data_IF_648625983752
#
_entry.id   IF_648625983752
#
_cell.length_a   1.000
_cell.length_b   1.000
_cell.length_c   1.000
_cell.angle_alpha   90.00
_cell.angle_beta   90.00
_cell.angle_gamma   90.00
#
_symmetry.space_group_name_H-M   'P 1'
#
loop_
_entity.id
_entity.type
_entity.pdbx_description
1 polymer ?
#
# COMPACT_ATOMS: atom_id res chain seq x y z
N UNK A 1 -9.43 7.81 -25.38
CA UNK A 1 -9.17 8.23 -23.81
C UNK A 1 -9.46 9.52 -23.45
N UNK A 2 -10.24 9.95 -23.11
CA UNK A 2 -11.12 10.60 -22.67
C UNK A 2 -10.18 11.91 -21.97
N UNK A 3 -9.88 12.75 -22.42
CA UNK A 3 -8.26 13.90 -21.87
C UNK A 3 -8.50 14.54 -20.38
N UNK A 4 -10.06 13.62 -19.74
CA UNK A 4 -10.20 13.85 -18.69
C UNK A 4 -9.59 12.63 -17.78
N UNK A 5 -9.63 11.72 -18.34
CA UNK A 5 -9.38 10.47 -17.60
C UNK A 5 -7.37 11.09 -16.84
N UNK A 6 -6.73 11.33 -18.08
CA UNK A 6 -5.42 11.86 -18.24
C UNK A 6 -5.05 12.56 -17.05
N UNK A 7 -6.28 13.66 -17.55
CA UNK A 7 -5.90 14.93 -16.23
C UNK A 7 -5.88 13.99 -14.95
N UNK A 8 -6.92 13.32 -14.50
CA UNK A 8 -7.45 12.71 -13.14
C UNK A 8 -6.30 11.94 -13.11
N UNK A 9 -5.74 11.02 -13.74
CA UNK A 9 -4.30 9.96 -13.47
C UNK A 9 -3.34 10.88 -12.76
N UNK A 10 -3.03 11.93 -13.49
CA UNK A 10 -1.70 13.03 -13.32
C UNK A 10 -1.71 13.70 -12.25
N UNK A 11 -2.76 14.17 -11.70
CA UNK A 11 -3.35 14.51 -10.30
C UNK A 11 -3.17 13.42 -9.11
N UNK A 12 -3.73 12.57 -9.72
CA UNK A 12 -3.53 11.19 -8.43
C UNK A 12 -1.83 10.74 -8.57
N UNK A 13 -1.35 10.75 -9.60
CA UNK A 13 0.51 9.98 -9.44
C UNK A 13 1.01 11.50 -8.69
N UNK A 14 0.90 12.42 -8.71
CA UNK A 14 1.31 14.00 -8.17
C UNK A 14 0.81 13.76 -6.74
N UNK A 15 -0.17 13.42 -5.98
CA UNK A 15 -0.97 13.59 -4.81
C UNK A 15 -0.26 11.96 -4.32
N UNK A 16 0.01 10.95 -4.78
CA UNK A 16 0.28 9.57 -4.32
C UNK A 16 2.08 9.87 -4.44
N UNK A 17 2.69 10.94 -4.98
CA UNK A 17 4.23 10.57 -5.07
C UNK A 17 4.49 11.37 -3.92
N UNK A 18 3.59 12.64 -3.03
CA UNK A 18 4.04 13.50 -2.42
C UNK A 18 3.74 12.71 -0.70
N UNK A 19 2.80 11.61 -0.77
CA UNK A 19 2.73 10.91 0.61
C UNK A 19 2.82 9.78 0.61
N UNK A 20 3.42 9.18 -0.50
CA UNK A 20 3.75 7.76 -0.83
C UNK A 20 2.54 6.64 -0.98
N UNK A 21 1.40 7.17 -0.97
CA UNK A 21 -0.11 6.04 -1.01
C UNK A 21 -1.12 7.07 -1.18
N UNK A 22 -2.08 6.71 -1.76
CA UNK A 22 -3.58 6.84 -2.17
C UNK A 22 -4.93 6.01 -1.49
N UNK A 23 -5.92 6.36 -1.16
CA UNK A 23 -6.71 5.67 -0.95
C UNK A 23 -7.77 5.32 -1.82
N UNK A 24 -8.04 3.91 -1.88
CA UNK A 24 -9.35 3.79 -2.82
C UNK A 24 -10.46 4.37 -2.72
N UNK A 25 -11.29 5.45 -2.02
CA UNK A 25 -11.72 6.52 -1.69
C UNK A 25 -11.34 7.71 -2.71
N UNK A 26 -10.70 7.96 -2.41
CA UNK A 26 -9.86 9.29 -3.52
C UNK A 26 -9.84 8.88 -4.81
N UNK A 27 -9.66 7.38 -5.01
CA UNK A 27 -9.71 6.90 -6.92
C UNK A 27 -10.83 7.21 -6.96
N UNK A 28 -12.12 6.98 -6.20
CA UNK A 28 -12.96 6.14 -6.95
C UNK A 28 -13.97 8.10 -7.09
N UNK A 29 -13.55 8.68 -5.83
CA UNK A 29 -14.11 10.25 -5.56
C UNK A 29 -13.55 10.91 -7.61
N UNK A 30 -12.59 10.60 -7.62
CA UNK A 30 -12.63 11.57 -8.85
C UNK A 30 -12.78 10.83 -9.73
N UNK A 31 -12.98 9.52 -10.25
CA UNK A 31 -13.38 8.70 -11.44
C UNK A 31 -15.51 9.52 -11.30
N UNK A 32 -15.62 9.37 -10.09
CA UNK A 32 -17.34 10.08 -9.84
C UNK A 32 -17.17 11.17 -11.06
N UNK A 33 -16.36 11.75 -10.48
CA UNK A 33 -16.30 13.64 -11.31
C UNK A 33 -16.03 13.13 -12.52
N UNK A 34 -15.53 12.46 -13.26
CA UNK A 34 -15.89 12.16 -15.01
C UNK A 34 -16.86 11.34 -15.24
N UNK A 35 -17.80 10.60 -14.71
CA UNK A 35 -18.54 10.12 -14.78
C UNK A 35 -17.70 8.59 -15.21
N UNK A 36 -16.80 8.13 -14.88
CA UNK A 36 -16.26 6.63 -15.06
C UNK A 36 -16.41 5.99 -14.45
N UNK A 37 -16.57 4.52 -15.34
CA UNK A 37 -17.17 3.17 -14.69
C UNK A 37 -16.08 2.24 -14.20
N UNK A 38 -16.23 1.02 -13.68
CA UNK A 38 -15.16 0.40 -12.57
C UNK A 38 -14.13 -0.27 -13.67
N UNK A 39 -13.87 0.00 -15.32
CA UNK A 39 -12.57 -0.81 -15.81
C UNK A 39 -12.07 0.71 -15.89
N UNK A 40 -12.18 1.88 -15.76
CA UNK A 40 -11.35 2.75 -15.48
C UNK A 40 -10.60 2.81 -13.90
N UNK A 41 -11.53 2.59 -12.97
CA UNK A 41 -10.66 2.06 -12.14
C UNK A 41 -9.50 1.32 -11.82
N UNK A 42 -9.86 0.06 -12.44
CA UNK A 42 -9.15 -0.81 -12.07
C UNK A 42 -7.82 -0.50 -13.44
N UNK A 43 -7.82 -0.25 -14.31
CA UNK A 43 -6.77 0.49 -15.18
C UNK A 43 -5.56 1.51 -14.46
N UNK A 44 -6.23 2.63 -13.78
CA UNK A 44 -6.07 3.23 -12.97
C UNK A 44 -5.31 2.74 -11.80
N UNK A 45 -5.81 1.87 -11.20
CA UNK A 45 -5.03 1.58 -10.28
C UNK A 45 -3.92 0.79 -10.00
N UNK A 46 -3.84 -0.03 -11.38
CA UNK A 46 -2.86 -0.39 -12.02
C UNK A 46 -1.67 0.17 -11.99
N UNK A 47 -1.94 1.10 -12.94
CA UNK A 47 -1.46 2.18 -13.52
C UNK A 47 -0.17 3.08 -12.17
N UNK A 48 -1.04 2.71 -11.15
CA UNK A 48 -0.25 3.92 -9.78
C UNK A 48 0.23 2.70 -9.10
N UNK A 49 -0.51 1.61 -9.20
CA UNK A 49 0.67 0.15 -8.95
C UNK A 49 2.10 0.25 -9.37
N UNK A 50 2.09 0.47 -10.48
CA UNK A 50 3.34 0.42 -11.74
C UNK A 50 4.17 1.52 -11.23
N UNK A 51 3.21 2.44 -11.29
CA UNK A 51 4.45 3.87 -10.46
C UNK A 51 4.90 3.73 -9.25
N UNK A 52 4.86 2.49 -8.17
CA UNK A 52 5.31 2.43 -7.29
C UNK A 52 4.49 3.17 -5.86
N UNK A 53 2.68 3.69 -6.03
CA UNK A 53 1.98 4.54 -5.58
C UNK A 53 1.30 3.01 -4.54
N UNK A 54 1.63 3.62 -3.37
CA UNK A 54 0.43 2.58 -2.40
C UNK A 54 -1.34 2.57 -2.44
N UNK A 55 -2.07 1.65 -2.81
CA UNK A 55 -3.32 1.56 -2.21
C UNK A 55 -3.61 1.02 -1.12
N UNK A 56 -4.62 2.22 -0.23
CA UNK A 56 -5.03 1.72 0.76
C UNK A 56 -6.71 1.47 1.31
N UNK A 57 -7.24 0.82 1.00
CA UNK A 57 -8.73 1.06 1.37
C UNK A 57 -9.36 1.60 2.62
N UNK A 58 -10.38 2.01 2.36
CA UNK A 58 -10.56 3.32 3.49
C UNK A 58 -10.70 2.19 5.02
N UNK A 59 -9.88 2.57 5.83
CA UNK A 59 -9.96 2.13 7.50
C UNK A 59 -9.38 2.57 8.47
N UNK A 60 -9.30 2.78 9.55
CA UNK A 60 -7.74 2.92 10.32
C UNK A 60 -7.23 1.81 10.52
N UNK A 61 -6.21 1.45 9.53
CA UNK A 61 -5.69 0.20 9.68
C UNK A 61 -4.29 0.82 9.59
N UNK A 62 -4.13 0.88 10.43
CA UNK A 62 -2.50 0.20 11.18
C UNK A 62 -2.00 -0.81 11.09
N UNK A 63 -1.34 -0.69 9.74
CA UNK A 63 -0.65 -2.37 8.82
C UNK A 63 0.33 -1.99 8.29
N UNK A 64 0.92 -2.50 9.43
CA UNK A 64 2.23 -2.57 8.86
C UNK A 64 3.01 -3.87 7.84
N UNK A 65 2.60 -2.96 6.57
CA UNK A 65 2.23 -3.71 5.47
C UNK A 65 3.38 -3.21 4.68
N UNK A 66 4.98 -2.56 4.85
CA UNK A 66 5.91 -1.91 4.09
C UNK A 66 7.03 -2.85 3.71
N UNK A 67 6.82 -4.11 4.03
CA UNK A 67 7.74 -4.89 3.18
C UNK A 67 7.88 -5.73 2.19
N UNK A 68 6.48 -5.91 1.48
CA UNK A 68 6.86 -6.61 0.58
C UNK A 68 6.93 -6.64 -1.09
N UNK A 69 7.05 -4.95 -1.15
CA UNK A 69 7.22 -5.00 -2.42
C UNK A 69 8.72 -4.16 -2.87
N UNK A 70 9.59 -4.77 -2.42
CA UNK A 70 10.88 -4.78 -3.50
C UNK A 70 11.13 -6.19 -3.49
N UNK A 71 10.88 -6.77 -5.13
CA UNK A 71 11.85 -7.45 -5.78
C UNK A 71 12.77 -8.08 -5.15
N UNK A 72 13.17 -8.93 -4.90
CA UNK A 72 14.40 -10.35 -5.09
C UNK A 72 14.33 -10.99 -4.10
N UNK A 73 14.50 -12.23 -4.65
CA UNK A 73 14.61 -13.32 -3.80
C UNK A 73 16.33 -13.34 -3.52
N UNK A 74 16.03 -12.62 -2.20
CA UNK A 74 17.21 -12.98 -1.30
C UNK A 74 17.02 -13.91 -0.20
N UNK A 75 17.25 -14.87 0.07
CA UNK A 75 17.17 -15.54 1.38
C UNK A 75 18.12 -14.65 2.59
N UNK A 76 17.98 -13.64 2.92
CA UNK A 76 19.60 -12.82 3.62
C UNK A 76 18.74 -13.98 5.18
N UNK A 77 20.23 -14.65 5.94
CA UNK A 77 19.58 -15.33 6.87
C UNK A 77 18.84 -14.31 8.54
N UNK A 78 19.62 -13.17 8.12
CA UNK A 78 19.55 -11.94 9.06
C UNK A 78 18.04 -11.32 8.61
N UNK A 79 17.67 -11.03 7.56
CA UNK A 79 15.73 -11.40 7.04
C UNK A 79 15.13 -12.58 7.86
N UNK A 80 15.32 -13.52 7.61
CA UNK A 80 14.75 -15.01 8.19
C UNK A 80 14.73 -14.52 10.04
N UNK A 81 15.57 -14.32 10.59
CA UNK A 81 15.73 -14.38 11.79
C UNK A 81 15.12 -12.93 12.53
N UNK A 82 15.42 -12.12 11.81
CA UNK A 82 14.40 -10.74 12.04
C UNK A 82 13.14 -10.78 12.19
N UNK A 83 12.21 -11.69 11.04
CA UNK A 83 11.04 -12.38 10.60
C UNK A 83 10.65 -13.11 11.82
N UNK A 84 11.52 -13.83 12.31
CA UNK A 84 11.24 -14.90 13.41
C UNK A 84 10.74 -14.74 14.67
N UNK A 85 12.14 -13.15 15.06
CA UNK A 85 11.94 -12.75 16.41
C UNK A 85 10.28 -11.91 16.24
N UNK A 86 10.07 -11.75 15.28
CA UNK A 86 9.00 -10.46 15.26
C UNK A 86 7.54 -11.80 15.91
N UNK A 87 7.29 -12.85 15.73
CA UNK A 87 6.28 -14.07 15.64
C UNK A 87 6.32 -13.90 16.95
N UNK A 88 7.10 -14.20 18.52
CA UNK A 88 6.53 -14.43 19.29
C UNK A 88 6.67 -13.39 20.23
N UNK A 89 5.81 -13.51 21.10
CA UNK A 89 5.38 -12.34 22.30
C UNK A 89 6.42 -12.00 23.06
N UNK A 90 7.11 -11.37 23.86
CA UNK A 90 8.06 -11.12 24.82
C UNK A 90 7.12 -11.37 25.85
N UNK A 91 8.37 -12.18 26.76
CA UNK A 91 8.05 -12.46 28.07
C UNK A 91 7.69 -11.27 28.97
N UNK A 92 6.65 -11.65 30.08
CA UNK A 92 6.43 -10.23 30.94
C UNK A 92 8.02 -10.64 31.93
N UNK A 93 7.81 -10.11 33.26
CA UNK A 93 9.02 -10.09 34.01
C UNK A 93 8.67 -10.67 34.92
N UNK A 94 7.46 -11.10 35.72
CA UNK A 94 6.88 -12.26 36.27
C UNK A 94 7.36 -13.62 35.35
N UNK A 95 7.20 -13.83 34.47
CA UNK A 95 7.16 -15.36 33.35
C UNK A 95 8.49 -15.49 33.26
N UNK A 96 9.82 -14.56 32.85
CA UNK A 96 11.08 -15.01 33.32
C UNK A 96 11.61 -15.59 34.92
N UNK A 97 10.88 -15.30 35.88
CA UNK A 97 11.37 -15.27 36.83
C UNK A 97 11.00 -16.94 37.34
N UNK A 98 9.57 -17.53 36.46
CA UNK A 98 9.26 -18.86 36.41
C UNK A 98 9.69 -19.56 35.70
N UNK A 99 10.44 -19.55 35.03
CA UNK A 99 11.80 -20.27 33.70
C UNK A 99 12.55 -20.56 34.25
#
# INVERSE_FOLDING_TARGET
MSDDLKRVTNALIKRGNHRGFLTMAEIQQELEDIEAHGEAFEQLAEELRQKGIKLQEEGPAVTEELIEASHGSVSDPVRLYLNEIGRYQLLTAQQEVEL
#
